data_IF_547289442351
#
_entry.id   IF_547289442351
#
_cell.length_a   1.000
_cell.length_b   1.000
_cell.length_c   1.000
_cell.angle_alpha   90.00
_cell.angle_beta   90.00
_cell.angle_gamma   90.00
#
_symmetry.space_group_name_H-M   'P 1'
#
loop_
_entity.id
_entity.type
_entity.pdbx_description
1 polymer ?
#
# COMPACT_ATOMS: atom_id res chain seq x y z
N UNK A 1 20.02 -43.05 -30.97
CA UNK A 1 18.66 -42.71 -30.49
C UNK A 1 19.09 -42.32 -28.74
N UNK A 2 19.22 -40.94 -29.22
CA UNK A 2 19.33 -39.79 -27.68
C UNK A 2 17.82 -39.66 -27.29
N UNK A 3 17.82 -40.06 -25.94
CA UNK A 3 16.49 -40.44 -25.02
C UNK A 3 16.08 -39.46 -24.59
N UNK A 4 15.18 -38.39 -25.58
CA UNK A 4 15.50 -36.93 -25.20
C UNK A 4 14.72 -36.42 -23.95
N UNK A 5 15.05 -36.58 -22.92
CA UNK A 5 14.46 -35.99 -21.96
C UNK A 5 15.78 -35.30 -20.89
N UNK A 6 15.80 -33.86 -21.30
CA UNK A 6 16.70 -33.30 -20.25
C UNK A 6 15.69 -32.82 -18.91
N UNK A 7 15.80 -33.95 -17.84
CA UNK A 7 15.07 -33.86 -16.49
C UNK A 7 14.95 -32.42 -15.95
N UNK A 8 15.85 -31.65 -16.07
CA UNK A 8 16.91 -30.53 -15.42
C UNK A 8 15.69 -29.36 -16.10
N UNK A 9 15.48 -29.69 -17.65
CA UNK A 9 14.77 -28.10 -18.44
C UNK A 9 13.76 -28.40 -18.27
N UNK A 10 13.15 -29.34 -17.90
CA UNK A 10 11.36 -29.36 -17.61
C UNK A 10 11.41 -28.61 -16.58
N UNK A 11 11.93 -29.10 -15.06
CA UNK A 11 11.89 -27.82 -14.06
C UNK A 11 12.16 -26.94 -13.94
N UNK A 12 13.15 -26.26 -14.73
CA UNK A 12 13.82 -25.19 -14.85
C UNK A 12 12.45 -24.39 -16.03
N UNK A 13 11.48 -24.67 -16.90
CA UNK A 13 10.45 -24.73 -17.65
C UNK A 13 9.14 -24.18 -16.32
N UNK A 14 8.89 -25.17 -15.50
CA UNK A 14 7.97 -25.23 -14.42
C UNK A 14 8.31 -24.03 -13.52
N UNK A 15 9.55 -23.89 -13.08
CA UNK A 15 10.05 -23.09 -12.23
C UNK A 15 9.98 -21.17 -13.02
N UNK A 16 10.21 -21.43 -14.26
CA UNK A 16 9.91 -20.26 -15.06
C UNK A 16 8.11 -19.83 -15.53
N UNK A 17 8.07 -21.07 -15.56
CA UNK A 17 6.30 -20.72 -15.78
C UNK A 17 5.86 -20.21 -14.32
N UNK A 18 5.91 -20.61 -13.27
CA UNK A 18 5.77 -20.52 -11.77
C UNK A 18 6.12 -19.26 -11.38
N UNK A 19 7.01 -18.48 -11.77
CA UNK A 19 7.77 -17.33 -11.48
C UNK A 19 6.97 -16.58 -12.44
N UNK A 20 6.53 -16.57 -13.72
CA UNK A 20 6.27 -16.06 -14.42
C UNK A 20 4.72 -15.84 -14.34
N UNK A 21 3.84 -16.30 -13.52
CA UNK A 21 2.73 -17.13 -12.82
C UNK A 21 2.38 -15.99 -11.95
N UNK A 22 3.26 -16.05 -10.78
CA UNK A 22 2.88 -14.98 -9.85
C UNK A 22 3.61 -13.54 -10.13
N UNK A 23 4.33 -13.28 -11.28
CA UNK A 23 4.67 -12.33 -11.71
C UNK A 23 3.15 -11.78 -12.54
N UNK A 24 2.57 -12.55 -13.11
CA UNK A 24 1.35 -11.94 -13.70
C UNK A 24 0.14 -11.94 -12.29
N UNK A 25 0.12 -12.48 -11.24
CA UNK A 25 -1.13 -12.64 -10.36
C UNK A 25 -1.05 -11.22 -9.33
N UNK A 26 -0.12 -10.19 -10.01
CA UNK A 26 0.07 -8.91 -8.62
C UNK A 26 -1.37 -8.51 -8.81
N UNK A 27 -2.69 -8.51 -8.04
CA UNK A 27 -4.03 -8.29 -8.78
C UNK A 27 -4.13 -7.02 -7.06
N UNK A 28 -4.91 -5.95 -7.52
CA UNK A 28 -4.99 -4.95 -6.74
C UNK A 28 -6.09 -5.06 -6.01
N UNK A 29 -5.51 -4.96 -4.10
CA UNK A 29 -6.43 -5.42 -2.84
C UNK A 29 -7.16 -4.01 -2.69
N UNK A 30 -8.40 -4.11 -2.20
CA UNK A 30 -8.92 -2.87 -1.76
C UNK A 30 -8.62 -2.67 -0.46
N UNK A 31 -8.12 -1.93 -0.02
CA UNK A 31 -7.73 -1.37 1.41
C UNK A 31 -7.96 -0.51 2.26
N UNK A 32 -8.87 -0.73 2.70
CA UNK A 32 -10.02 0.58 3.71
C UNK A 32 -8.61 1.28 4.59
N UNK A 33 -8.70 2.81 4.24
CA UNK A 33 -7.80 3.57 5.19
C UNK A 33 -8.71 4.12 6.35
N UNK A 34 -8.53 4.30 7.74
CA UNK A 34 -9.68 4.55 8.33
C UNK A 34 -8.68 6.21 9.51
N UNK A 35 -9.33 7.08 9.63
CA UNK A 35 -9.09 7.82 10.39
C UNK A 35 -9.93 8.46 11.40
N UNK A 36 -10.19 8.11 12.68
CA UNK A 36 -11.18 8.50 13.83
C UNK A 36 -11.01 9.68 14.01
N UNK A 37 -12.32 10.19 14.58
CA UNK A 37 -12.40 11.64 14.70
C UNK A 37 -12.25 13.01 14.00
N UNK A 38 -11.57 14.03 14.14
CA UNK A 38 -10.89 14.73 13.23
C UNK A 38 -12.47 15.50 12.93
N UNK A 39 -13.65 15.71 13.66
CA UNK A 39 -15.24 16.13 13.19
C UNK A 39 -14.88 18.07 12.29
N UNK A 40 -13.99 18.35 13.07
CA UNK A 40 -13.71 19.95 12.43
C UNK A 40 -13.21 20.13 11.19
N UNK A 41 -12.59 19.08 11.19
CA UNK A 41 -11.50 19.15 9.44
C UNK A 41 -12.45 19.13 9.01
N UNK A 42 -11.91 20.03 7.27
CA UNK A 42 -12.30 20.39 6.37
C UNK A 42 -12.36 19.20 5.26
N UNK A 43 -10.94 19.08 4.80
CA UNK A 43 -9.86 17.61 4.30
C UNK A 43 -9.17 17.16 4.83
N UNK A 44 -9.56 15.74 4.85
CA UNK A 44 -8.02 14.40 5.30
C UNK A 44 -8.03 14.11 3.19
N UNK A 45 -6.91 13.69 3.86
CA UNK A 45 -6.39 13.10 2.45
C UNK A 45 -5.15 12.13 3.26
N UNK A 46 -5.45 10.80 2.42
CA UNK A 46 -4.20 9.29 2.78
C UNK A 46 -2.84 9.73 1.82
N UNK A 47 -1.67 10.09 2.20
CA UNK A 47 -0.81 10.45 1.05
C UNK A 47 0.10 9.09 1.60
N UNK A 48 0.81 8.92 0.56
CA UNK A 48 2.42 7.93 0.83
C UNK A 48 2.64 7.32 -0.71
N UNK A 49 3.40 5.96 -0.63
CA UNK A 49 4.24 6.15 -2.32
C UNK A 49 3.59 6.02 -3.22
N UNK A 50 2.03 5.25 -2.69
CA UNK A 50 0.91 4.87 -3.72
C UNK A 50 0.17 6.05 -4.70
N UNK A 51 0.54 7.29 -4.04
CA UNK A 51 0.27 8.81 -4.87
C UNK A 51 1.42 9.73 -4.78
N UNK A 52 2.78 9.33 -4.55
CA UNK A 52 3.45 10.61 -4.69
C UNK A 52 3.75 11.19 -3.61
N UNK A 53 3.08 11.00 -2.39
CA UNK A 53 3.00 11.52 -0.89
C UNK A 53 1.89 13.34 -1.81
N UNK A 54 1.62 13.63 -2.44
CA UNK A 54 0.27 14.51 -2.81
C UNK A 54 -1.06 14.38 -2.09
N UNK A 55 -1.01 15.93 -1.54
CA UNK A 55 -2.20 16.04 -0.59
C UNK A 55 -3.39 16.37 -0.94
N UNK A 56 -3.37 16.57 -2.52
CA UNK A 56 -4.58 16.75 -2.81
C UNK A 56 -5.17 15.46 -3.77
N UNK A 57 -4.49 14.73 -3.66
CA UNK A 57 -5.05 13.39 -4.04
C UNK A 57 -5.73 12.35 -3.26
N UNK A 58 -6.51 10.92 -3.26
CA UNK A 58 -6.91 10.36 -2.28
C UNK A 58 -7.47 11.07 -1.32
N UNK A 59 -8.37 11.76 -1.22
CA UNK A 59 -9.18 12.32 -0.30
C UNK A 59 -10.20 11.31 0.37
N UNK A 60 -10.26 11.34 1.29
CA UNK A 60 -11.18 10.58 2.80
C UNK A 60 -12.50 11.18 2.35
N UNK A 61 -13.56 10.54 2.71
CA UNK A 61 -14.94 10.65 2.63
C UNK A 61 -15.31 10.84 4.08
N UNK A 62 -15.66 12.51 4.64
CA UNK A 62 -16.02 12.49 6.10
C UNK A 62 -17.48 11.50 6.87
N UNK A 63 -17.16 10.53 7.56
CA UNK A 63 -18.41 9.53 8.06
C UNK A 63 -18.50 9.72 9.68
N UNK A 64 -19.77 9.70 10.30
CA UNK A 64 -20.09 10.19 11.61
C UNK A 64 -19.08 9.56 12.45
N UNK A 65 -17.90 9.09 12.82
CA UNK A 65 -16.97 8.65 13.39
C UNK A 65 -15.64 9.15 12.78
N UNK A 66 -15.48 9.64 11.63
CA UNK A 66 -14.22 10.17 11.58
C UNK A 66 -14.15 9.76 10.05
N UNK A 67 -13.36 9.37 9.69
CA UNK A 67 -12.62 9.84 7.42
C UNK A 67 -12.49 8.32 7.16
N UNK A 68 -12.95 8.30 5.85
CA UNK A 68 -12.65 7.02 5.61
C UNK A 68 -11.94 6.83 3.93
N UNK A 69 -11.62 6.05 3.07
CA UNK A 69 -11.34 6.00 1.99
C UNK A 69 -10.52 4.51 1.57
N UNK A 70 -11.37 4.15 0.48
CA UNK A 70 -10.87 2.96 -0.34
C UNK A 70 -10.23 3.07 -1.21
N UNK A 71 -8.72 2.38 -1.44
CA UNK A 71 -7.88 2.10 -2.28
C UNK A 71 -7.98 1.00 -2.56
N UNK A 72 -7.58 0.53 -4.20
CA UNK A 72 -7.03 -0.61 -4.80
C UNK A 72 -5.60 -0.62 -5.03
N UNK A 73 -4.19 -1.16 -4.19
CA UNK A 73 -3.34 -1.21 -4.09
C UNK A 73 -2.50 -2.55 -4.62
N UNK A 74 -1.89 -2.42 -4.79
CA UNK A 74 -1.11 -3.99 -5.59
C UNK A 74 0.24 -4.44 -4.56
N UNK A 75 -0.12 -5.54 -4.53
CA UNK A 75 1.06 -6.23 -3.51
C UNK A 75 2.33 -5.63 -3.23
N UNK A 76 3.02 -5.32 -2.22
CA UNK A 76 4.08 -4.54 -1.60
C UNK A 76 3.50 -3.98 -0.30
N UNK A 77 4.96 -3.15 -0.16
CA UNK A 77 5.44 -1.89 1.34
C UNK A 77 4.95 -1.08 0.91
N UNK A 78 4.12 -0.20 1.27
CA UNK A 78 3.68 1.09 1.54
C UNK A 78 4.10 1.78 2.59
N UNK A 79 4.82 3.20 2.36
CA UNK A 79 4.92 4.04 3.86
C UNK A 79 3.52 5.41 3.51
N UNK A 80 3.05 5.31 4.38
CA UNK A 80 1.92 6.74 4.41
C UNK A 80 1.39 7.35 5.55
N UNK A 81 0.89 8.45 5.64
CA UNK A 81 0.52 9.12 6.56
C UNK A 81 -1.19 9.69 6.21
N UNK A 82 -1.95 9.85 7.13
CA UNK A 82 -2.65 11.04 7.11
C UNK A 82 -2.16 12.43 6.93
N UNK A 83 -3.15 13.03 5.91
CA UNK A 83 -2.83 15.11 6.23
C UNK A 83 -4.17 15.19 6.11
N UNK A 84 -4.51 16.47 7.40
CA UNK A 84 -5.41 16.93 7.56
C UNK A 84 -5.68 18.89 7.30
N UNK A 85 -6.19 19.03 6.68
CA UNK A 85 -6.07 20.76 5.86
C UNK A 85 -5.07 21.21 5.46
N UNK A 86 -4.64 19.97 4.56
CA UNK A 86 -3.68 20.11 4.38
C UNK A 86 -1.94 20.37 4.50
N UNK A 87 -2.03 20.94 5.98
CA UNK A 87 -1.02 21.09 7.03
C UNK A 87 -0.31 20.17 8.23
N UNK A 88 -1.39 19.70 8.41
CA UNK A 88 -1.23 18.44 9.67
C UNK A 88 -1.00 17.38 9.57
N UNK A 89 0.33 16.81 9.24
CA UNK A 89 0.68 15.57 9.01
C UNK A 89 0.62 14.31 10.62
N UNK A 90 -0.42 13.16 10.25
CA UNK A 90 -0.17 12.31 10.97
C UNK A 90 -0.36 10.55 10.73
N UNK A 91 0.71 10.11 11.37
CA UNK A 91 0.53 9.19 11.47
C UNK A 91 -0.56 7.90 11.85
N UNK A 92 -0.97 7.14 10.94
CA UNK A 92 -1.76 6.23 11.42
C UNK A 92 -2.27 5.94 12.63
N UNK A 93 -3.36 6.65 13.75
CA UNK A 93 -2.98 6.27 15.03
C UNK A 93 -3.59 4.46 15.39
N UNK A 94 -4.51 4.45 14.12
CA UNK A 94 -4.82 2.34 14.04
C UNK A 94 -3.90 1.86 13.40
N UNK A 95 -3.06 1.69 13.40
CA UNK A 95 -1.65 1.51 12.73
C UNK A 95 -0.30 1.12 13.87
N UNK A 96 -0.09 0.11 14.16
CA UNK A 96 1.13 0.51 15.26
C UNK A 96 2.57 -0.14 14.54
N UNK A 97 2.21 0.03 12.99
CA UNK A 97 3.38 -0.45 12.34
C UNK A 97 3.71 0.97 11.79
N UNK A 98 5.09 0.96 11.85
CA UNK A 98 5.56 2.67 11.78
C UNK A 98 7.59 2.57 11.39
N UNK A 99 8.10 3.49 10.94
CA UNK A 99 9.30 3.35 10.22
C UNK A 99 9.63 4.80 10.41
N UNK A 100 11.01 5.23 10.88
CA UNK A 100 11.71 6.44 10.56
C UNK A 100 12.67 6.53 9.47
N UNK A 101 11.98 7.60 8.54
CA UNK A 101 12.14 7.70 7.16
C UNK A 101 13.11 8.76 7.11
N UNK A 102 14.69 8.57 6.99
CA UNK A 102 15.68 9.51 7.03
C UNK A 102 15.52 10.76 5.69
N UNK A 103 14.65 10.46 4.79
CA UNK A 103 14.47 11.00 4.14
C UNK A 103 13.45 12.14 3.90
N UNK A 104 12.57 12.01 4.87
CA UNK A 104 11.64 12.87 5.17
C UNK A 104 11.77 13.23 6.99
N UNK A 105 12.69 13.29 7.70
CA UNK A 105 12.94 13.29 8.84
C UNK A 105 11.59 12.78 10.08
N UNK A 106 11.00 11.72 9.55
CA UNK A 106 9.84 11.56 10.28
C UNK A 106 9.51 10.53 9.91
N UNK A 107 8.95 9.65 11.13
CA UNK A 107 7.97 8.26 11.31
C UNK A 107 6.91 8.31 10.31
N UNK A 108 6.86 7.26 9.75
CA UNK A 108 5.08 7.02 8.65
C UNK A 108 4.99 5.68 9.36
N UNK A 109 3.74 5.35 8.92
CA UNK A 109 3.20 4.77 9.40
C UNK A 109 3.67 3.75 7.81
N UNK A 110 3.28 2.52 8.12
CA UNK A 110 4.03 1.25 7.20
C UNK A 110 2.66 0.09 6.85
N UNK A 111 1.97 0.07 5.61
CA UNK A 111 1.32 -0.82 5.13
C UNK A 111 1.85 -2.10 4.28
N UNK A 112 1.46 -2.92 4.80
CA UNK A 112 1.76 -3.94 3.70
C UNK A 112 0.60 -4.97 3.63
N UNK A 113 0.59 -4.88 1.59
CA UNK A 113 -0.55 -5.55 0.92
C UNK A 113 -0.02 -6.90 0.22
N UNK A 114 -0.87 -7.74 0.26
CA UNK A 114 -0.25 -8.93 -0.07
C UNK A 114 0.55 -9.56 0.83
N UNK A 115 0.40 -11.01 1.03
CA UNK A 115 1.46 -11.97 1.76
C UNK A 115 0.70 -13.15 1.36
#
# INVERSE_FOLDING_TARGET
LYDGVYPDLAQDIETLISLIDVELELEPQAIQFTLPGHETATKVAVVGDFNDWQTDANLLEKKPQGWQATLDLLPGTYHYKFVIDQAHYLTDPGNPDSVYLRRYQAYNSVLQVGG
#
